data_IF_221746112472
#
_entry.id   IF_221746112472
#
_cell.length_a   1.000
_cell.length_b   1.000
_cell.length_c   1.000
_cell.angle_alpha   90.00
_cell.angle_beta   90.00
_cell.angle_gamma   90.00
#
_symmetry.space_group_name_H-M   'P 1'
#
loop_
_entity.id
_entity.type
_entity.pdbx_description
1 polymer ?
#
# COMPACT_ATOMS: atom_id res chain seq x y z
N UNK A 1 43.85 -52.17 29.22
CA UNK A 1 44.06 -51.06 28.56
C UNK A 1 44.10 -49.78 29.37
N UNK A 2 45.31 -49.53 29.82
CA UNK A 2 45.27 -48.32 30.91
C UNK A 2 45.98 -46.79 29.84
N UNK A 3 45.57 -45.88 30.54
CA UNK A 3 45.17 -44.92 30.24
C UNK A 3 46.54 -43.58 30.32
N UNK A 4 47.72 -43.51 29.32
CA UNK A 4 48.65 -42.70 29.06
C UNK A 4 48.53 -41.72 30.04
N UNK A 5 49.76 -41.94 30.94
CA UNK A 5 49.84 -40.57 32.11
C UNK A 5 50.68 -39.26 31.57
N UNK A 6 50.09 -38.32 31.60
CA UNK A 6 50.33 -36.59 31.44
C UNK A 6 51.39 -36.96 31.69
N UNK A 7 52.59 -36.43 31.08
CA UNK A 7 53.41 -35.41 31.35
C UNK A 7 54.02 -34.31 32.08
N UNK A 8 54.65 -34.10 32.90
CA UNK A 8 54.37 -32.74 33.51
C UNK A 8 55.59 -31.84 33.35
N UNK A 9 54.93 -31.09 32.30
CA UNK A 9 55.93 -30.38 31.84
C UNK A 9 56.23 -28.83 32.35
N UNK A 10 57.48 -28.50 33.22
CA UNK A 10 57.70 -27.26 33.94
C UNK A 10 57.84 -26.28 33.33
N UNK A 11 56.88 -24.99 32.69
CA UNK A 11 57.39 -23.98 31.70
C UNK A 11 58.59 -23.07 32.37
N UNK A 12 59.68 -23.05 31.72
CA UNK A 12 60.90 -21.99 31.83
C UNK A 12 60.05 -21.04 32.26
N UNK A 13 60.56 -20.33 33.74
CA UNK A 13 60.48 -19.22 34.01
C UNK A 13 61.08 -18.06 34.02
N UNK A 14 60.67 -17.09 32.73
CA UNK A 14 62.12 -16.23 32.66
C UNK A 14 61.23 -14.39 32.93
N UNK A 15 61.99 -13.43 33.50
CA UNK A 15 61.59 -12.42 33.58
C UNK A 15 60.63 -11.71 32.42
N UNK A 16 61.61 -12.09 31.17
CA UNK A 16 61.41 -11.77 29.56
C UNK A 16 60.04 -12.55 29.43
N UNK A 17 59.98 -13.72 29.67
CA UNK A 17 58.33 -13.97 29.15
C UNK A 17 57.22 -13.78 30.09
N UNK A 18 56.96 -13.29 31.19
CA UNK A 18 56.26 -12.67 31.75
C UNK A 18 55.90 -10.98 31.53
N UNK A 19 56.82 -10.23 31.53
CA UNK A 19 56.75 -8.95 30.71
C UNK A 19 56.33 -9.37 29.30
N UNK A 20 56.81 -9.97 28.42
CA UNK A 20 56.12 -10.08 27.14
C UNK A 20 54.07 -10.66 27.63
N UNK A 21 54.02 -11.52 28.27
CA UNK A 21 53.07 -12.06 28.79
C UNK A 21 52.00 -10.21 29.40
N UNK A 22 53.16 -10.17 30.05
CA UNK A 22 52.30 -8.75 30.56
C UNK A 22 51.87 -7.72 29.70
N UNK A 23 52.50 -7.33 28.67
CA UNK A 23 51.97 -6.30 27.47
C UNK A 23 51.11 -7.07 26.54
N UNK A 24 51.04 -8.87 26.53
CA UNK A 24 50.02 -9.03 25.47
C UNK A 24 48.71 -9.09 26.04
N UNK A 25 48.89 -9.11 27.57
CA UNK A 25 47.43 -9.27 27.84
C UNK A 25 46.98 -7.53 28.14
N UNK A 26 47.82 -6.62 28.16
CA UNK A 26 47.19 -4.96 28.39
C UNK A 26 46.40 -4.87 26.52
N UNK A 27 47.27 -5.08 26.25
CA UNK A 27 46.54 -5.18 24.40
C UNK A 27 45.39 -5.67 24.30
N UNK A 28 45.42 -6.98 24.99
CA UNK A 28 44.06 -8.02 24.71
C UNK A 28 42.81 -7.29 25.81
N UNK A 29 43.44 -6.58 26.68
CA UNK A 29 41.89 -5.57 27.65
C UNK A 29 41.75 -4.44 26.75
N UNK A 30 42.61 -4.05 26.21
CA UNK A 30 42.34 -3.01 25.38
C UNK A 30 41.77 -3.06 24.14
N UNK A 31 41.99 -4.12 23.20
CA UNK A 31 41.22 -4.41 22.38
C UNK A 31 39.53 -5.57 23.00
N UNK A 32 39.70 -6.19 24.11
CA UNK A 32 38.12 -6.44 24.81
C UNK A 32 37.23 -5.20 25.04
N UNK A 33 37.91 -4.07 25.40
CA UNK A 33 36.77 -2.73 25.73
C UNK A 33 36.16 -2.49 23.90
N UNK A 34 37.28 -2.37 23.02
CA UNK A 34 36.67 -2.32 21.61
C UNK A 34 35.76 -3.43 21.14
N UNK A 35 35.65 -4.31 21.49
CA UNK A 35 34.94 -5.00 20.99
C UNK A 35 33.44 -5.65 21.23
N UNK A 36 33.71 -5.62 22.62
CA UNK A 36 32.36 -4.89 23.50
C UNK A 36 31.70 -3.93 22.80
N UNK A 37 31.72 -2.79 22.72
CA UNK A 37 31.31 -1.83 21.88
C UNK A 37 31.32 -1.99 21.10
N UNK A 38 31.30 -2.73 20.04
CA UNK A 38 31.44 -2.98 18.73
C UNK A 38 30.70 -3.79 18.81
N UNK A 39 30.31 -4.96 19.38
CA UNK A 39 29.32 -5.87 19.53
C UNK A 39 28.04 -5.49 20.01
N UNK A 40 27.99 -4.14 20.94
CA UNK A 40 26.84 -3.24 21.03
C UNK A 40 26.22 -3.31 20.14
N UNK A 41 27.18 -1.95 19.21
CA UNK A 41 26.75 -1.32 18.02
C UNK A 41 25.74 -2.43 16.79
N UNK A 42 26.64 -3.45 16.90
CA UNK A 42 26.31 -4.17 16.00
C UNK A 42 24.54 -5.17 15.88
N UNK A 43 24.61 -5.15 17.88
CA UNK A 43 23.41 -5.83 17.82
C UNK A 43 22.31 -4.43 17.46
N UNK A 44 22.62 -3.08 17.99
CA UNK A 44 21.33 -2.15 17.82
C UNK A 44 21.51 -2.18 16.27
N UNK A 45 22.52 -2.47 14.96
CA UNK A 45 22.50 -2.35 13.62
C UNK A 45 21.36 -3.32 13.13
N UNK A 46 21.83 -4.75 13.44
CA UNK A 46 20.96 -6.09 13.38
C UNK A 46 19.78 -5.51 13.71
N UNK A 47 19.51 -4.75 15.31
CA UNK A 47 18.05 -4.98 15.33
C UNK A 47 17.41 -3.92 14.76
N UNK A 48 18.23 -2.71 14.27
CA UNK A 48 17.56 -1.30 13.33
C UNK A 48 17.15 -1.92 11.85
N UNK A 49 17.89 -2.74 11.09
CA UNK A 49 17.68 -3.27 9.78
C UNK A 49 16.63 -4.67 10.12
N UNK A 50 16.35 -5.19 11.17
CA UNK A 50 15.35 -6.30 11.47
C UNK A 50 13.74 -5.27 11.68
N UNK A 51 14.19 -4.09 12.06
CA UNK A 51 13.01 -3.50 12.00
C UNK A 51 12.51 -2.84 10.90
N UNK A 52 13.52 -2.61 10.44
CA UNK A 52 13.24 -1.71 8.77
C UNK A 52 12.86 -2.41 7.62
N UNK A 53 13.63 -3.78 7.45
CA UNK A 53 12.98 -5.03 6.90
C UNK A 53 11.57 -5.61 7.00
N UNK A 54 11.40 -5.42 8.23
CA UNK A 54 9.95 -5.51 9.02
C UNK A 54 8.87 -4.75 8.10
N UNK A 55 8.80 -3.34 8.18
CA UNK A 55 8.27 -2.62 7.84
C UNK A 55 8.33 -2.63 6.27
N UNK A 56 9.35 -3.09 5.46
CA UNK A 56 9.18 -2.80 3.96
C UNK A 56 8.39 -3.81 3.43
N UNK A 57 8.58 -5.05 4.34
CA UNK A 57 7.47 -6.37 3.77
C UNK A 57 6.04 -6.11 4.63
N UNK A 58 6.06 -5.32 5.01
CA UNK A 58 4.91 -5.08 5.21
C UNK A 58 3.92 -4.34 4.65
N UNK A 59 4.53 -3.21 3.40
CA UNK A 59 4.46 -2.22 2.86
C UNK A 59 3.92 -2.48 1.36
N UNK A 60 3.78 -3.73 1.05
CA UNK A 60 3.47 -4.56 0.00
C UNK A 60 1.87 -4.54 0.05
N UNK A 61 1.44 -5.21 0.99
CA UNK A 61 0.17 -5.74 0.96
C UNK A 61 -0.53 -4.13 1.18
N UNK A 62 -0.56 -3.44 1.74
CA UNK A 62 -1.00 -1.54 1.72
C UNK A 62 -0.81 -1.03 0.24
N UNK A 63 0.37 -1.71 -0.20
CA UNK A 63 0.56 -0.98 -1.22
C UNK A 63 -0.58 -1.05 -2.75
N UNK A 64 -1.15 -2.76 -2.48
CA UNK A 64 -1.79 -3.20 -3.29
C UNK A 64 -3.22 -2.96 -3.07
N UNK A 65 -3.69 -2.73 -1.73
CA UNK A 65 -4.99 -2.22 -1.37
C UNK A 65 -5.07 -0.75 -1.48
N UNK A 66 -4.44 -0.07 -1.24
CA UNK A 66 -4.49 1.71 -1.63
C UNK A 66 -4.49 1.26 -3.14
N UNK A 67 -3.80 0.81 -4.29
CA UNK A 67 -4.02 1.24 -5.41
C UNK A 67 -5.36 0.54 -5.68
N UNK A 68 -5.66 -0.53 -5.17
CA UNK A 68 -7.00 -0.80 -5.62
C UNK A 68 -8.51 -0.05 -5.16
N UNK A 69 -7.90 0.52 -4.04
CA UNK A 69 -9.11 1.68 -3.63
C UNK A 69 -8.80 2.83 -4.62
N UNK A 70 -7.88 3.14 -5.03
CA UNK A 70 -7.53 4.49 -5.73
C UNK A 70 -8.26 4.41 -7.24
N UNK A 71 -8.20 2.90 -8.14
CA UNK A 71 -8.73 2.51 -8.84
C UNK A 71 -10.63 2.54 -9.20
N UNK A 72 -11.00 2.03 -7.49
CA UNK A 72 -12.52 2.16 -7.51
C UNK A 72 -13.10 3.82 -7.12
N UNK A 73 -12.01 4.53 -6.58
CA UNK A 73 -12.16 5.63 -6.44
C UNK A 73 -12.14 6.70 -8.03
N UNK A 74 -11.27 6.53 -8.54
CA UNK A 74 -11.21 6.73 -9.99
C UNK A 74 -12.57 6.47 -10.67
N UNK A 75 -12.74 5.21 -10.51
CA UNK A 75 -14.10 4.69 -11.10
C UNK A 75 -15.36 4.94 -10.85
N UNK A 76 -15.68 5.40 -9.98
CA UNK A 76 -16.61 6.41 -9.41
C UNK A 76 -16.88 7.46 -9.37
N UNK A 77 -15.82 8.51 -9.48
CA UNK A 77 -15.79 9.36 -10.03
C UNK A 77 -15.74 10.23 -11.23
N UNK A 78 -15.78 8.82 -12.38
CA UNK A 78 -15.89 9.01 -14.01
C UNK A 78 -17.22 8.83 -13.98
N UNK A 79 -17.79 7.74 -12.83
CA UNK A 79 -19.25 7.64 -13.25
C UNK A 79 -20.11 8.66 -12.81
N UNK A 80 -19.93 9.17 -11.65
CA UNK A 80 -20.57 10.56 -10.95
C UNK A 80 -20.38 11.60 -12.02
N UNK A 81 -19.32 11.71 -12.60
CA UNK A 81 -19.07 13.06 -13.49
C UNK A 81 -20.01 12.50 -14.78
N UNK A 82 -20.01 11.41 -15.18
CA UNK A 82 -21.06 11.43 -16.63
C UNK A 82 -22.20 11.63 -16.02
N UNK A 83 -22.65 11.06 -14.73
CA UNK A 83 -24.13 10.89 -14.03
C UNK A 83 -24.53 12.99 -14.33
N UNK A 84 -23.78 13.79 -13.74
CA UNK A 84 -23.70 15.15 -13.66
C UNK A 84 -23.71 15.59 -15.23
N UNK A 85 -22.75 15.30 -15.74
CA UNK A 85 -23.06 15.38 -17.72
C UNK A 85 -24.25 15.83 -18.00
N UNK A 86 -24.70 14.16 -17.72
CA UNK A 86 -25.78 14.11 -18.57
C UNK A 86 -27.09 14.78 -17.32
N UNK A 87 -27.42 14.85 -16.45
CA UNK A 87 -28.31 15.76 -15.48
C UNK A 87 -28.02 17.41 -16.29
N UNK A 88 -26.83 17.60 -16.28
CA UNK A 88 -27.05 18.75 -16.58
C UNK A 88 -27.52 19.35 -18.01
N UNK A 89 -27.31 18.07 -18.77
CA UNK A 89 -27.58 18.74 -20.35
C UNK A 89 -29.27 18.02 -20.05
N UNK A 90 -29.62 17.43 -19.41
CA UNK A 90 -31.38 16.76 -19.10
C UNK A 90 -31.56 18.76 -18.80
N UNK A 91 -31.23 18.77 -17.55
CA UNK A 91 -31.62 20.01 -17.18
C UNK A 91 -32.17 21.19 -17.99
N UNK A 92 -30.94 21.72 -19.38
CA UNK A 92 -30.70 22.39 -19.72
C UNK A 92 -32.11 22.13 -21.25
N UNK A 93 -32.62 21.06 -21.60
CA UNK A 93 -33.30 20.68 -21.92
C UNK A 93 -34.87 20.46 -21.45
N UNK A 94 -34.89 20.35 -19.95
CA UNK A 94 -36.18 20.84 -19.53
C UNK A 94 -36.30 22.23 -19.14
N UNK A 95 -35.47 23.09 -18.89
CA UNK A 95 -35.91 24.36 -19.32
C UNK A 95 -35.69 25.18 -21.16
N UNK A 96 -36.15 24.63 -21.80
CA UNK A 96 -36.22 24.75 -23.10
C UNK A 96 -37.73 24.72 -23.19
N UNK A 97 -38.94 25.48 -23.32
CA UNK A 97 -39.90 25.65 -23.59
C UNK A 97 -40.32 24.44 -24.65
N UNK A 98 -39.92 24.53 -25.93
CA UNK A 98 -39.90 23.78 -27.30
C UNK A 98 -39.66 22.33 -26.92
N UNK A 99 -38.76 22.10 -26.02
CA UNK A 99 -38.21 20.37 -25.68
C UNK A 99 -39.95 20.29 -24.57
N UNK A 100 -39.99 20.79 -23.80
CA UNK A 100 -41.49 20.45 -22.96
C UNK A 100 -42.64 20.74 -23.39
N UNK A 101 -42.68 21.30 -24.52
CA UNK A 101 -43.96 21.20 -25.61
C UNK A 101 -44.10 20.06 -26.51
N UNK A 102 -42.63 19.83 -26.74
CA UNK A 102 -42.68 18.51 -27.42
C UNK A 102 -42.46 17.36 -26.44
N UNK A 103 -41.99 17.25 -25.26
CA UNK A 103 -42.54 16.40 -24.61
C UNK A 103 -44.27 16.17 -24.07
N UNK A 104 -44.52 17.16 -23.43
CA UNK A 104 -45.82 17.45 -23.08
C UNK A 104 -46.84 16.75 -24.28
N UNK A 105 -46.33 17.11 -25.65
CA UNK A 105 -47.11 16.25 -26.97
C UNK A 105 -46.91 14.58 -27.03
N UNK A 106 -45.84 14.36 -26.83
CA UNK A 106 -45.54 12.93 -27.24
C UNK A 106 -46.07 12.16 -26.01
N UNK A 107 -45.58 12.62 -24.92
CA UNK A 107 -45.79 11.61 -23.75
C UNK A 107 -47.35 11.75 -23.00
N UNK A 108 -47.59 13.30 -22.88
CA UNK A 108 -49.01 13.15 -22.46
C UNK A 108 -50.03 13.93 -23.04
N UNK A 109 -49.78 13.87 -24.49
CA UNK A 109 -50.84 13.50 -25.57
C UNK A 109 -51.51 15.19 -25.34
N UNK A 110 -50.87 16.21 -25.20
CA UNK A 110 -51.13 17.74 -24.66
C UNK A 110 -51.01 18.19 -25.64
N UNK A 111 -52.07 18.98 -26.61
CA UNK A 111 -52.33 20.05 -27.79
C UNK A 111 -52.81 21.23 -27.44
N UNK A 112 -51.87 22.17 -28.86
CA UNK A 112 -52.83 23.79 -28.32
C UNK A 112 -54.10 23.71 -28.74
N UNK A 113 -54.89 24.75 -28.60
CA UNK A 113 -56.06 24.92 -29.01
C UNK A 113 -56.09 25.08 -30.80
N UNK A 114 -56.90 24.25 -31.90
CA UNK A 114 -56.63 24.14 -32.81
C UNK A 114 -56.26 22.77 -33.15
N UNK A 115 -55.19 22.24 -32.55
CA UNK A 115 -54.46 21.01 -33.28
C UNK A 115 -55.58 19.48 -32.38
N UNK A 116 -55.31 18.74 -33.93
CA UNK A 116 -56.08 17.07 -33.50
C UNK A 116 -54.97 16.52 -33.42
N UNK A 117 -55.39 15.53 -32.55
CA UNK A 117 -54.72 14.63 -32.03
C UNK A 117 -55.32 13.34 -32.42
N UNK A 118 -53.98 12.44 -33.39
CA UNK A 118 -54.49 11.54 -33.98
C UNK A 118 -53.64 10.51 -33.00
N UNK A 119 -54.21 9.32 -32.39
CA UNK A 119 -53.70 8.19 -31.85
C UNK A 119 -53.64 6.79 -32.85
N UNK A 120 -52.30 7.14 -33.23
CA UNK A 120 -52.18 5.36 -34.33
C UNK A 120 -52.41 4.22 -33.39
N UNK A 121 -52.95 3.19 -33.57
CA UNK A 121 -53.06 1.91 -33.20
C UNK A 121 -51.23 1.57 -33.39
N UNK A 122 -50.89 1.68 -31.64
CA UNK A 122 -49.66 1.08 -31.77
C UNK A 122 -48.94 -0.48 -32.08
N UNK A 123 -48.00 -0.65 -32.28
CA UNK A 123 -47.55 -1.27 -32.97
C UNK A 123 -46.61 -2.35 -31.60
N UNK A 124 -47.38 -1.80 -30.35
CA UNK A 124 -47.22 -2.42 -28.95
C UNK A 124 -48.18 -2.89 -28.46
N UNK A 125 -49.19 -2.71 -29.09
CA UNK A 125 -50.76 -3.55 -28.37
C UNK A 125 -51.21 -4.72 -29.34
N UNK A 126 -50.33 -5.16 -30.56
CA UNK A 126 -51.21 -6.14 -31.45
C UNK A 126 -50.36 -7.32 -31.16
N UNK A 127 -49.88 -7.97 -29.60
CA UNK A 127 -49.73 -8.76 -29.63
C UNK A 127 -50.48 -9.56 -28.46
N UNK A 128 -51.91 -9.82 -28.86
CA UNK A 128 -52.90 -11.26 -28.02
C UNK A 128 -53.38 -11.81 -29.03
#
# INVERSE_FOLDING_TARGET
MEPLRSRKITTLHSNYIDEQKEQQQELKRKRRGLYRRLTVMGVIAVAACYIISSILLSQTDVLQKKVEEKIEFEKKYANLKKQEKNLRAEKVKLNDNEYVAKLARSEYFLSEEGEIIFKLPNDKESSY
#
